data_IF_433436046141
#
_entry.id   IF_433436046141
#
_cell.length_a   1.000
_cell.length_b   1.000
_cell.length_c   1.000
_cell.angle_alpha   90.00
_cell.angle_beta   90.00
_cell.angle_gamma   90.00
#
_symmetry.space_group_name_H-M   'P 1'
#
loop_
_entity.id
_entity.type
_entity.pdbx_description
1 polymer ?
#
# COMPACT_ATOMS: atom_id res chain seq x y z
N UNK A 1 57.34 25.56 -27.35
CA UNK A 1 57.58 24.14 -26.92
C UNK A 1 57.48 24.35 -25.08
N UNK A 2 56.41 24.05 -24.38
CA UNK A 2 56.20 23.03 -23.24
C UNK A 2 55.00 22.77 -23.20
N UNK A 3 54.83 21.69 -22.87
CA UNK A 3 53.45 21.08 -22.61
C UNK A 3 53.33 20.87 -20.77
N UNK A 4 52.35 21.45 -20.44
CA UNK A 4 51.85 20.82 -19.29
C UNK A 4 49.83 20.60 -19.22
N UNK A 5 49.73 19.80 -18.52
CA UNK A 5 48.62 18.26 -18.85
C UNK A 5 47.61 18.96 -17.81
N UNK A 6 45.98 19.45 -18.15
CA UNK A 6 45.16 19.81 -17.58
C UNK A 6 44.90 18.33 -16.98
N UNK A 7 44.25 18.94 -14.61
CA UNK A 7 43.95 18.10 -14.28
C UNK A 7 42.82 18.72 -14.15
N UNK A 8 41.21 18.42 -13.59
CA UNK A 8 40.75 18.90 -13.57
C UNK A 8 39.71 17.63 -12.30
N UNK A 9 39.67 18.75 -11.17
CA UNK A 9 39.30 18.30 -10.11
C UNK A 9 39.08 19.90 -9.34
N UNK A 10 37.69 20.14 -8.73
CA UNK A 10 36.57 19.38 -8.90
C UNK A 10 34.94 20.55 -7.93
N UNK A 11 34.34 20.79 -9.04
CA UNK A 11 33.82 22.04 -9.06
C UNK A 11 32.07 20.75 -8.17
N UNK A 12 31.85 21.53 -7.18
CA UNK A 12 29.84 21.44 -6.76
C UNK A 12 29.85 20.92 -5.23
N UNK A 13 29.58 21.75 -4.51
CA UNK A 13 28.85 21.66 -3.24
C UNK A 13 27.93 21.33 -3.97
N UNK A 14 26.74 20.42 -4.03
CA UNK A 14 25.37 20.32 -4.09
C UNK A 14 25.05 19.86 -2.72
N UNK A 15 24.31 20.96 -2.32
CA UNK A 15 23.00 21.02 -1.17
C UNK A 15 22.82 19.42 -0.47
N UNK A 16 21.93 19.39 0.43
CA UNK A 16 21.44 18.37 1.15
C UNK A 16 19.80 18.44 0.60
N UNK A 17 19.51 17.08 0.09
CA UNK A 17 18.04 16.60 -0.01
C UNK A 17 18.08 15.42 0.91
N UNK A 18 17.56 15.56 1.92
CA UNK A 18 17.06 14.81 2.98
C UNK A 18 16.51 13.31 2.73
N UNK A 19 17.73 12.06 2.81
CA UNK A 19 17.39 10.72 2.94
C UNK A 19 16.31 10.18 3.85
N UNK A 20 15.15 11.05 3.75
CA UNK A 20 13.39 10.67 4.19
C UNK A 20 12.91 10.18 3.78
N UNK A 21 13.54 8.85 2.89
CA UNK A 21 12.35 8.23 2.01
C UNK A 21 11.04 7.72 2.42
N UNK A 22 9.91 8.02 1.57
CA UNK A 22 8.64 7.48 2.09
C UNK A 22 8.91 5.86 2.32
N UNK A 23 8.10 5.12 3.06
CA UNK A 23 8.37 3.62 3.03
C UNK A 23 6.94 3.61 1.66
N UNK A 24 7.58 2.47 1.04
CA UNK A 24 6.77 1.88 -0.09
C UNK A 24 5.39 1.86 0.49
N UNK A 25 5.34 1.21 1.83
CA UNK A 25 3.93 1.03 2.46
C UNK A 25 3.22 2.44 2.60
N UNK A 26 3.42 3.26 3.06
CA UNK A 26 3.06 4.66 3.07
C UNK A 26 2.53 5.80 1.89
N UNK A 27 3.36 5.24 0.94
CA UNK A 27 3.19 5.62 -0.95
C UNK A 27 2.03 4.87 -1.00
N UNK A 28 1.51 3.09 -0.70
CA UNK A 28 0.46 1.82 -1.07
C UNK A 28 -0.52 2.59 0.10
N UNK A 29 -0.60 3.54 0.91
CA UNK A 29 -1.49 3.65 2.00
C UNK A 29 -2.15 5.15 1.46
N UNK A 30 -1.29 5.77 0.54
CA UNK A 30 -1.55 7.25 0.20
C UNK A 30 -2.40 6.87 -1.22
N UNK A 31 -1.94 5.66 -2.11
CA UNK A 31 -2.64 5.27 -3.27
C UNK A 31 -3.40 4.82 -3.57
N UNK A 32 -4.45 5.28 -4.61
CA UNK A 32 -5.48 4.74 -4.77
C UNK A 32 -5.99 2.98 -5.43
N UNK A 33 -7.08 2.81 -5.02
CA UNK A 33 -7.97 1.21 -5.74
C UNK A 33 -8.53 1.61 -6.81
N UNK A 34 -8.55 1.62 -8.17
CA UNK A 34 -9.62 1.61 -8.94
C UNK A 34 -11.02 1.42 -8.86
N UNK A 35 -11.36 0.25 -8.18
CA UNK A 35 -12.78 -0.10 -7.93
C UNK A 35 -13.42 0.71 -6.47
N UNK A 36 -12.51 2.00 -6.15
CA UNK A 36 -12.66 2.80 -4.87
C UNK A 36 -12.14 4.11 -5.63
N UNK A 37 -12.91 4.91 -6.23
CA UNK A 37 -12.49 6.04 -6.69
C UNK A 37 -12.60 7.33 -5.85
N UNK A 38 -11.07 8.08 -4.77
CA UNK A 38 -11.55 8.89 -4.29
C UNK A 38 -10.51 8.49 -2.74
N UNK A 39 -11.39 6.93 -2.08
CA UNK A 39 -10.47 7.34 -1.33
C UNK A 39 -8.99 5.82 -1.43
N UNK A 40 -7.93 6.44 -0.68
CA UNK A 40 -6.55 5.68 -0.45
C UNK A 40 -7.03 4.52 0.39
N UNK A 41 -6.22 3.55 0.04
CA UNK A 41 -5.89 2.44 0.86
C UNK A 41 -6.03 2.36 2.28
N UNK A 42 -5.27 3.78 2.66
CA UNK A 42 -5.33 3.57 4.01
C UNK A 42 -6.94 3.84 5.15
N UNK A 43 -7.34 4.65 4.08
CA UNK A 43 -8.60 5.07 4.32
C UNK A 43 -9.55 3.82 4.38
N UNK A 44 -9.75 3.26 3.36
CA UNK A 44 -10.45 2.06 3.47
C UNK A 44 -10.07 1.01 4.56
N UNK A 45 -8.96 0.50 4.67
CA UNK A 45 -8.30 -0.41 5.67
C UNK A 45 -8.67 0.22 6.97
N UNK A 46 -8.57 1.49 7.03
CA UNK A 46 -8.77 2.01 8.76
C UNK A 46 -10.57 2.44 8.77
N UNK A 47 -11.48 2.52 7.59
CA UNK A 47 -12.81 2.56 7.70
C UNK A 47 -13.29 1.58 8.56
N UNK A 48 -12.84 -0.22 7.74
CA UNK A 48 -13.42 -1.13 7.98
C UNK A 48 -12.74 -2.50 8.64
N UNK A 49 -11.76 -1.97 8.75
CA UNK A 49 -11.02 -2.66 10.31
C UNK A 49 -11.43 -2.15 11.54
N UNK A 50 -11.89 -3.38 12.14
CA UNK A 50 -12.39 -2.72 13.85
C UNK A 50 -11.03 -2.09 14.66
N UNK A 51 -11.27 -0.62 14.75
CA UNK A 51 -10.61 0.34 14.87
C UNK A 51 -10.76 0.38 16.39
N UNK A 52 -11.47 -0.34 17.37
CA UNK A 52 -11.43 -0.37 19.20
C UNK A 52 -9.98 -0.82 19.75
N UNK A 53 -9.62 -1.43 18.58
CA UNK A 53 -8.04 -1.93 19.15
C UNK A 53 -7.29 -0.99 17.83
N UNK A 54 -6.54 0.09 18.57
CA UNK A 54 -5.87 1.42 17.60
C UNK A 54 -4.67 0.94 17.29
N UNK A 55 -4.18 -0.03 17.21
CA UNK A 55 -2.62 -0.27 16.37
C UNK A 55 -2.22 -1.81 16.25
N UNK A 56 -3.65 -2.38 15.65
CA UNK A 56 -3.10 -3.60 14.86
C UNK A 56 -2.90 -3.96 13.26
N UNK A 57 -3.44 -3.15 12.37
CA UNK A 57 -2.97 -3.05 11.02
C UNK A 57 -2.34 -3.42 11.03
N UNK A 58 -1.56 -4.70 10.97
CA UNK A 58 0.00 -5.11 10.37
C UNK A 58 -0.19 -5.14 8.94
N UNK A 59 1.13 -4.25 8.26
CA UNK A 59 1.03 -3.72 7.47
C UNK A 59 2.71 -4.40 6.78
N UNK A 60 2.56 -5.31 5.94
CA UNK A 60 3.94 -5.75 5.39
C UNK A 60 4.26 -5.66 3.68
N UNK A 61 5.27 -5.40 3.27
CA UNK A 61 5.64 -5.25 1.80
C UNK A 61 6.55 -6.44 1.33
N UNK A 62 6.45 -6.80 0.26
CA UNK A 62 7.08 -7.86 -0.37
C UNK A 62 7.71 -7.44 -1.85
N UNK A 63 8.68 -7.31 -2.13
CA UNK A 63 9.00 -7.51 -4.00
C UNK A 63 8.05 -8.27 -4.45
N UNK A 64 8.30 -8.29 -5.74
CA UNK A 64 7.22 -9.37 -6.56
C UNK A 64 8.92 -9.43 -7.66
N UNK A 65 8.32 -10.33 -8.69
CA UNK A 65 9.13 -10.63 -10.16
C UNK A 65 9.33 -9.61 -11.04
N UNK A 66 7.98 -8.30 -10.92
CA UNK A 66 8.33 -7.03 -11.79
C UNK A 66 8.60 -6.40 -11.00
N UNK A 67 10.05 -5.35 -10.82
CA UNK A 67 11.08 -4.33 -10.39
C UNK A 67 9.86 -3.50 -9.75
N UNK A 68 8.67 -3.09 -10.43
CA UNK A 68 8.21 -1.80 -10.41
C UNK A 68 6.75 -1.69 -9.64
N UNK A 69 6.43 -3.27 -9.19
CA UNK A 69 5.36 -3.96 -8.61
C UNK A 69 6.03 -4.59 -7.05
N UNK A 70 5.03 -4.02 -6.03
CA UNK A 70 5.52 -4.61 -4.64
C UNK A 70 3.83 -5.28 -4.56
N UNK A 71 3.61 -6.05 -3.42
CA UNK A 71 2.67 -6.71 -3.16
C UNK A 71 2.62 -6.48 -1.58
N UNK A 72 1.97 -5.47 -1.01
CA UNK A 72 1.26 -4.76 -0.01
C UNK A 72 -0.14 -5.85 0.77
N UNK A 73 0.42 -6.49 1.74
CA UNK A 73 -0.91 -6.69 2.50
C UNK A 73 -0.70 -6.19 3.94
N UNK A 74 -2.27 -5.67 4.07
CA UNK A 74 -2.72 -5.27 5.59
C UNK A 74 -3.67 -6.78 6.03
N UNK A 75 -3.37 -6.89 7.24
CA UNK A 75 -4.09 -8.13 8.47
C UNK A 75 -4.38 -7.07 9.36
N UNK A 76 -5.63 -7.79 9.85
CA UNK A 76 -6.05 -7.47 11.22
C UNK A 76 -7.52 -8.01 11.49
N UNK A 77 -8.44 -7.39 11.84
CA UNK A 77 -9.85 -8.21 12.65
C UNK A 77 -10.76 -7.16 11.71
N UNK A 78 -11.87 -7.50 11.54
CA UNK A 78 -13.11 -7.58 11.19
C UNK A 78 -14.69 -7.90 11.69
N UNK A 79 -15.48 -7.18 11.63
CA UNK A 79 -16.51 -7.81 11.99
C UNK A 79 -17.48 -8.51 10.68
N UNK A 80 -17.19 -9.58 10.78
CA UNK A 80 -18.28 -10.43 9.96
C UNK A 80 -18.98 -11.29 10.23
N UNK A 81 -20.56 -11.14 9.97
CA UNK A 81 -22.15 -11.37 10.45
C UNK A 81 -21.60 -11.62 11.85
N UNK A 82 -21.54 -10.52 12.71
CA UNK A 82 -21.58 -10.75 14.44
C UNK A 82 -20.37 -11.36 15.00
N UNK A 83 -19.27 -11.83 14.13
CA UNK A 83 -17.90 -12.57 14.80
C UNK A 83 -16.87 -11.70 14.23
N UNK A 84 -15.97 -11.61 15.45
CA UNK A 84 -14.59 -11.25 14.96
C UNK A 84 -13.98 -11.79 14.33
N UNK A 85 -13.53 -11.88 12.89
CA UNK A 85 -12.87 -12.62 12.07
C UNK A 85 -11.55 -11.97 11.25
N UNK A 86 -10.49 -12.57 11.72
CA UNK A 86 -8.85 -12.29 11.12
C UNK A 86 -9.27 -11.94 9.70
N UNK A 87 -8.70 -11.18 9.31
CA UNK A 87 -8.97 -10.87 7.61
C UNK A 87 -7.24 -10.02 7.36
N UNK A 88 -7.36 -10.76 6.00
CA UNK A 88 -5.91 -10.12 5.22
C UNK A 88 -6.47 -9.62 3.80
N UNK A 89 -5.73 -7.93 3.78
CA UNK A 89 -6.20 -8.13 2.19
C UNK A 89 -4.34 -7.38 1.43
N UNK A 90 -4.22 -7.79 0.35
CA UNK A 90 -3.13 -7.87 -0.02
C UNK A 90 -3.35 -7.53 -1.22
N UNK A 91 -2.83 -6.26 -2.26
CA UNK A 91 -3.34 -5.47 -2.74
C UNK A 91 -1.47 -5.54 -3.64
N UNK A 92 -1.45 -5.51 -4.81
CA UNK A 92 -0.34 -5.38 -6.13
C UNK A 92 -0.20 -3.89 -6.11
N UNK A 93 0.90 -3.31 -5.50
CA UNK A 93 1.10 -1.57 -5.96
C UNK A 93 2.42 -1.30 -7.30
N UNK A 94 1.98 -0.44 -8.42
CA UNK A 94 3.06 -0.24 -9.32
C UNK A 94 3.28 1.09 -9.07
N UNK A 95 4.44 1.08 -8.69
CA UNK A 95 5.50 2.30 -7.85
C UNK A 95 5.65 2.91 -9.11
N UNK A 96 5.46 2.60 -10.50
CA UNK A 96 5.78 3.54 -11.65
C UNK A 96 4.52 3.85 -12.33
N UNK A 97 3.15 3.42 -11.58
CA UNK A 97 1.98 4.80 -12.31
C UNK A 97 1.23 4.81 -11.00
N UNK A 98 1.42 4.87 -9.94
CA UNK A 98 0.95 5.08 -8.53
C UNK A 98 -0.10 4.24 -8.50
N UNK A 99 -0.28 2.77 -8.97
CA UNK A 99 -1.75 2.20 -9.27
C UNK A 99 -1.85 1.00 -8.50
N UNK A 100 -3.00 1.11 -7.67
CA UNK A 100 -3.35 -0.23 -6.81
C UNK A 100 -4.29 -1.42 -7.20
N UNK A 101 -3.88 -2.68 -7.61
CA UNK A 101 -4.83 -3.79 -7.58
C UNK A 101 -5.23 -4.79 -6.69
N UNK A 102 -6.44 -5.13 -6.44
CA UNK A 102 -6.28 -6.17 -5.49
C UNK A 102 -6.24 -7.39 -6.10
N UNK A 103 -5.35 -8.21 -5.25
CA UNK A 103 -4.65 -9.21 -5.82
C UNK A 103 -5.42 -10.28 -4.93
N UNK A 104 -5.65 -10.39 -3.49
CA UNK A 104 -6.60 -11.48 -2.39
C UNK A 104 -7.60 -10.69 -1.49
N UNK A 105 -7.90 -11.72 -1.06
CA UNK A 105 -8.65 -11.45 0.41
C UNK A 105 -9.03 -12.66 1.28
N UNK A 106 -8.79 -12.38 2.43
CA UNK A 106 -8.69 -13.52 3.05
C UNK A 106 -9.95 -13.66 4.41
N UNK A 107 -10.35 -14.10 5.06
CA UNK A 107 -10.78 -14.39 6.38
C UNK A 107 -10.48 -15.87 7.39
N UNK A 108 -10.09 -16.17 8.41
CA UNK A 108 -9.40 -16.64 9.17
C UNK A 108 -8.78 -17.02 8.05
N UNK A 109 -7.91 -16.62 7.39
CA UNK A 109 -6.42 -17.36 6.91
C UNK A 109 -7.04 -18.08 5.39
N UNK A 110 -8.46 -18.21 5.42
CA UNK A 110 -9.09 -18.61 3.98
C UNK A 110 -9.06 -17.65 2.59
N UNK A 111 -8.94 -18.00 1.68
CA UNK A 111 -8.86 -17.30 0.48
C UNK A 111 -10.36 -16.89 0.01
N UNK A 112 -10.93 -15.85 -0.30
CA UNK A 112 -12.46 -15.59 -0.22
C UNK A 112 -12.38 -15.67 -1.66
N UNK A 113 -13.76 -15.97 -2.15
CA UNK A 113 -14.09 -16.39 -3.41
C UNK A 113 -14.57 -14.92 -3.94
N UNK A 114 -13.75 -15.43 -5.59
CA UNK A 114 -13.54 -13.44 -5.85
C UNK A 114 -15.09 -12.65 -5.93
N UNK A 115 -16.12 -13.25 -6.38
CA UNK A 115 -17.45 -12.11 -5.96
C UNK A 115 -17.39 -11.44 -4.19
N UNK A 116 -17.07 -12.66 -3.18
CA UNK A 116 -17.02 -12.04 -1.95
C UNK A 116 -15.80 -11.06 -1.68
N UNK A 117 -14.69 -11.35 -2.09
CA UNK A 117 -13.64 -10.22 -2.07
C UNK A 117 -14.21 -8.92 -2.84
N UNK A 118 -14.83 -8.95 -3.94
CA UNK A 118 -15.26 -8.09 -4.40
C UNK A 118 -16.06 -7.26 -3.60
N UNK A 119 -17.68 -8.03 -3.05
CA UNK A 119 -18.28 -7.24 -2.59
C UNK A 119 -18.06 -6.55 -1.15
N UNK A 120 -16.66 -7.40 -0.68
CA UNK A 120 -16.05 -6.78 0.85
C UNK A 120 -15.00 -5.50 0.41
N UNK A 121 -14.46 -5.19 -0.49
CA UNK A 121 -14.14 -4.21 -1.28
C UNK A 121 -15.30 -3.23 -1.61
N UNK A 122 -16.30 -3.34 -1.96
CA UNK A 122 -17.32 -2.45 -2.39
C UNK A 122 -17.62 -1.94 -1.03
N UNK A 123 -18.00 -2.72 -0.25
CA UNK A 123 -18.29 -2.17 1.74
C UNK A 123 -17.89 -1.80 2.26
N UNK A 124 -16.26 -1.76 2.17
CA UNK A 124 -14.86 -1.01 2.63
C UNK A 124 -15.00 0.20 1.77
N UNK A 125 -15.20 0.60 0.92
CA UNK A 125 -14.94 1.72 0.13
C UNK A 125 -16.62 2.53 0.65
N UNK A 126 -17.47 2.01 0.73
CA UNK A 126 -18.50 2.79 1.16
C UNK A 126 -18.45 3.21 2.69
N UNK A 127 -18.01 2.77 3.39
CA UNK A 127 -17.71 2.87 4.85
C UNK A 127 -16.50 3.80 4.86
N UNK A 128 -15.72 3.78 3.47
CA UNK A 128 -15.02 4.89 3.57
C UNK A 128 -14.98 6.02 3.12
N UNK A 129 -16.08 6.34 2.28
CA UNK A 129 -16.75 7.17 1.97
C UNK A 129 -17.63 8.11 3.08
N UNK A 130 -18.29 7.43 4.14
CA UNK A 130 -18.94 7.44 5.20
C UNK A 130 -20.64 7.48 4.71
N UNK A 131 -20.30 6.45 3.72
CA UNK A 131 -21.55 6.25 3.52
C UNK A 131 -22.48 5.08 4.22
#
# INVERSE_FOLDING_TARGET
MKIQTCFTIGLLACTLSACGGHSVIDDAKDAYLPECPGQSLGKIVNGYFINDFDAKTLWTAYGTDDPDTVRVTAEGEILYVGVNTAATLEVLYDQARDELSLSRVKFGGKDQPRPFAEALVSNMCDKAKGL
#
